data_IF_210563919948
#
_entry.id   IF_210563919948
#
_cell.length_a   1.000
_cell.length_b   1.000
_cell.length_c   1.000
_cell.angle_alpha   90.00
_cell.angle_beta   90.00
_cell.angle_gamma   90.00
#
_symmetry.space_group_name_H-M   'P 1'
#
loop_
_entity.id
_entity.type
_entity.pdbx_description
1 polymer ?
#
# COMPACT_ATOMS: atom_id res chain seq x y z
N UNK A 1 19.75 -9.04 -19.14
CA UNK A 1 20.14 -8.97 -17.77
C UNK A 1 18.98 -8.69 -16.92
N UNK A 2 18.81 -9.75 -15.62
CA UNK A 2 17.75 -9.41 -15.13
C UNK A 2 17.20 -8.41 -14.14
N UNK A 3 16.54 -7.45 -13.87
CA UNK A 3 16.08 -6.49 -12.99
C UNK A 3 16.18 -6.93 -11.16
N UNK A 4 16.08 -5.77 -10.53
CA UNK A 4 16.11 -6.37 -9.33
C UNK A 4 15.01 -6.57 -9.21
N UNK A 5 13.76 -5.84 -9.67
CA UNK A 5 12.35 -6.78 -9.55
C UNK A 5 12.37 -7.99 -10.26
N UNK A 6 12.87 -8.46 -11.10
CA UNK A 6 12.90 -9.84 -11.50
C UNK A 6 13.36 -10.54 -10.44
N UNK A 7 14.31 -10.44 -9.96
CA UNK A 7 15.12 -11.19 -8.88
C UNK A 7 14.17 -11.25 -8.03
N UNK A 8 13.48 -10.36 -7.26
CA UNK A 8 12.48 -10.29 -6.28
C UNK A 8 11.73 -11.24 -6.32
N UNK A 9 11.05 -11.21 -7.31
CA UNK A 9 9.81 -11.70 -7.58
C UNK A 9 10.09 -13.48 -8.40
N UNK A 10 10.77 -14.02 -8.61
CA UNK A 10 11.38 -15.46 -8.92
C UNK A 10 11.31 -16.10 -8.19
N UNK A 11 10.55 -16.93 -8.27
CA UNK A 11 10.79 -18.59 -7.02
C UNK A 11 12.36 -18.85 -6.42
N UNK A 12 12.29 -18.96 -5.65
CA UNK A 12 13.69 -19.05 -4.68
C UNK A 12 13.91 -20.63 -4.97
N UNK A 13 14.00 -20.98 -6.74
CA UNK A 13 14.84 -22.63 -6.35
C UNK A 13 15.74 -22.64 -7.51
N UNK A 14 17.19 -22.17 -7.32
CA UNK A 14 17.90 -22.27 -8.62
C UNK A 14 19.65 -21.83 -7.49
N UNK A 15 20.12 -21.35 -8.05
CA UNK A 15 21.22 -20.69 -7.74
C UNK A 15 21.67 -19.20 -7.25
N UNK A 16 20.29 -18.74 -7.42
CA UNK A 16 20.24 -17.11 -7.04
C UNK A 16 20.47 -16.43 -5.49
N UNK A 17 20.56 -15.54 -5.22
CA UNK A 17 20.64 -15.05 -4.10
C UNK A 17 18.93 -15.01 -3.34
N UNK A 18 18.32 -15.52 -3.90
CA UNK A 18 16.82 -15.66 -3.31
C UNK A 18 16.61 -17.06 -3.20
N UNK A 19 17.28 -17.95 -3.89
CA UNK A 19 17.58 -19.53 -3.79
C UNK A 19 17.21 -20.62 -2.72
N UNK A 20 17.16 -19.53 -1.39
CA UNK A 20 17.06 -20.26 0.02
C UNK A 20 16.25 -19.84 0.63
N UNK A 21 15.86 -20.57 1.60
CA UNK A 21 14.56 -20.66 2.75
C UNK A 21 15.16 -19.60 3.67
N UNK A 22 16.32 -19.30 4.29
CA UNK A 22 17.15 -18.65 4.84
C UNK A 22 16.64 -17.34 4.11
N UNK A 23 16.77 -16.36 3.34
CA UNK A 23 16.67 -15.39 2.38
C UNK A 23 15.24 -15.31 2.51
N UNK A 24 14.36 -16.15 2.44
CA UNK A 24 13.19 -15.64 2.13
C UNK A 24 12.49 -15.59 3.31
N UNK A 25 12.43 -16.32 4.59
CA UNK A 25 13.08 -15.89 5.94
C UNK A 25 13.10 -14.28 6.89
N UNK A 26 14.29 -14.28 5.88
CA UNK A 26 14.52 -12.87 6.43
C UNK A 26 14.38 -11.36 5.12
N UNK A 27 13.73 -12.06 4.55
CA UNK A 27 13.13 -10.78 3.46
C UNK A 27 11.62 -10.99 4.11
N UNK A 28 11.06 -11.95 4.15
CA UNK A 28 9.90 -11.74 5.26
C UNK A 28 9.55 -10.81 5.76
N UNK A 29 10.27 -11.61 7.09
CA UNK A 29 10.60 -10.48 8.70
C UNK A 29 10.37 -9.01 8.19
N UNK A 30 11.68 -8.94 7.26
CA UNK A 30 11.82 -7.33 6.62
C UNK A 30 10.46 -6.52 6.14
N UNK A 31 9.41 -7.42 5.44
CA UNK A 31 8.75 -6.95 5.02
C UNK A 31 7.36 -6.90 5.98
N UNK A 32 7.48 -7.60 7.13
CA UNK A 32 6.60 -7.51 8.11
C UNK A 32 6.60 -6.22 9.21
N UNK A 33 8.45 -6.03 9.18
CA UNK A 33 8.37 -4.60 9.58
C UNK A 33 8.11 -3.02 8.49
N UNK A 34 8.44 -3.50 7.45
CA UNK A 34 7.91 -2.63 6.99
C UNK A 34 6.86 -1.95 7.01
N UNK A 35 5.84 -2.78 6.52
CA UNK A 35 4.48 -3.41 6.67
C UNK A 35 3.81 -2.46 8.06
N UNK A 36 4.37 -2.92 9.36
CA UNK A 36 4.33 -2.17 11.01
C UNK A 36 4.47 -0.89 10.77
N UNK A 37 5.55 -0.67 10.45
CA UNK A 37 5.86 0.85 10.57
C UNK A 37 5.08 1.96 9.44
N UNK A 38 4.56 1.38 8.34
CA UNK A 38 4.23 2.19 7.33
C UNK A 38 2.48 2.25 8.11
N UNK A 39 2.06 1.28 8.70
CA UNK A 39 0.37 0.99 9.46
C UNK A 39 0.67 2.03 10.16
N UNK A 40 1.25 2.25 11.33
CA UNK A 40 2.08 3.33 12.32
C UNK A 40 2.03 4.76 11.96
N UNK A 41 2.87 4.84 10.51
CA UNK A 41 2.71 6.13 10.07
C UNK A 41 1.70 6.30 10.06
N UNK A 42 0.93 5.80 8.64
CA UNK A 42 -0.14 6.52 8.24
C UNK A 42 -1.80 7.08 10.06
N UNK A 43 -1.11 5.95 10.58
CA UNK A 43 -2.10 6.29 11.61
C UNK A 43 -1.64 7.97 12.31
N UNK A 44 -0.72 7.70 12.60
CA UNK A 44 0.15 9.25 13.04
C UNK A 44 0.02 10.19 12.58
N UNK A 45 -0.39 9.84 11.06
CA UNK A 45 -0.49 11.27 10.14
C UNK A 45 -1.97 11.64 10.28
N UNK A 46 -2.73 10.96 10.91
CA UNK A 46 -4.30 11.65 10.91
C UNK A 46 -4.68 12.89 11.88
N UNK A 47 -3.34 13.34 12.33
CA UNK A 47 -3.54 14.32 13.60
C UNK A 47 -3.86 15.73 12.59
N UNK A 48 -2.76 15.94 11.19
CA UNK A 48 -2.70 17.09 10.73
C UNK A 48 -3.00 16.99 9.54
N UNK A 49 -3.69 18.24 9.14
CA UNK A 49 -4.29 18.07 7.47
C UNK A 49 -2.79 18.33 6.35
N UNK A 50 -1.87 18.52 7.14
CA UNK A 50 -0.66 18.49 6.07
C UNK A 50 -0.25 17.12 5.88
N UNK A 51 -0.15 16.39 6.93
CA UNK A 51 -0.23 14.98 6.97
C UNK A 51 -1.02 13.85 6.52
N UNK A 52 -2.21 14.29 6.81
CA UNK A 52 -3.05 13.72 5.99
C UNK A 52 -2.79 13.79 4.31
N UNK A 53 -2.70 15.06 3.60
CA UNK A 53 -2.48 14.89 2.25
C UNK A 53 -1.30 14.28 1.90
N UNK A 54 -0.33 13.97 3.19
CA UNK A 54 1.14 13.00 3.12
C UNK A 54 0.62 11.32 2.83
N UNK A 55 0.06 11.55 3.66
CA UNK A 55 -0.97 10.52 3.62
C UNK A 55 -1.72 9.47 2.04
N UNK A 56 -1.83 10.09 1.26
CA UNK A 56 -2.20 10.51 0.21
C UNK A 56 -1.46 9.52 -0.82
N UNK A 57 -0.43 10.41 -0.49
CA UNK A 57 0.79 10.24 -1.83
C UNK A 57 1.61 8.87 -1.38
N UNK A 58 1.89 8.60 0.67
CA UNK A 58 2.34 7.50 0.76
C UNK A 58 1.69 5.76 0.84
N UNK A 59 0.45 6.26 0.81
CA UNK A 59 -0.62 4.91 0.55
C UNK A 59 -0.60 4.47 -1.02
N UNK A 60 -0.44 5.42 -1.87
CA UNK A 60 -0.37 5.38 -3.46
C UNK A 60 1.08 4.88 -3.48
N UNK A 61 1.58 5.11 -2.88
CA UNK A 61 4.10 4.81 -3.49
C UNK A 61 3.38 3.28 -2.44
N UNK A 62 2.81 3.10 -1.59
CA UNK A 62 2.69 1.89 -0.86
C UNK A 62 2.07 0.86 -1.50
N UNK A 63 0.92 1.21 -2.10
CA UNK A 63 0.28 -0.02 -2.73
C UNK A 63 0.78 -0.62 -4.22
N UNK A 64 1.53 0.88 -4.55
CA UNK A 64 2.27 0.64 -6.01
C UNK A 64 3.29 0.08 -5.90
N UNK A 65 4.01 0.02 -5.56
CA UNK A 65 5.35 -0.80 -4.73
C UNK A 65 5.15 -2.18 -4.40
N UNK A 66 4.18 -2.36 -3.52
CA UNK A 66 3.88 -3.81 -3.04
C UNK A 66 3.12 -4.79 -4.04
N UNK A 67 2.65 -4.39 -4.96
CA UNK A 67 1.93 -4.83 -6.13
C UNK A 67 2.90 -5.46 -6.96
N UNK A 68 3.50 -4.44 -7.73
CA UNK A 68 4.80 -4.58 -8.38
C UNK A 68 6.06 -5.56 -7.74
N UNK A 69 6.43 -5.41 -7.12
CA UNK A 69 7.22 -6.81 -5.70
C UNK A 69 6.59 -7.77 -5.44
N UNK A 70 5.05 -8.08 -5.97
CA UNK A 70 4.48 -9.28 -5.47
C UNK A 70 4.59 -9.10 -3.77
N UNK A 71 4.73 -8.06 -3.27
CA UNK A 71 5.00 -8.43 -1.54
C UNK A 71 3.90 -7.72 -1.18
N UNK A 72 2.61 -7.71 -1.70
CA UNK A 72 1.61 -7.32 -1.45
C UNK A 72 0.70 -7.66 -0.55
N UNK A 73 0.98 -9.10 0.10
CA UNK A 73 0.52 -9.82 1.26
C UNK A 73 0.37 -8.74 2.70
N UNK A 74 0.83 -8.29 2.81
CA UNK A 74 0.55 -7.37 4.23
C UNK A 74 -0.48 -6.55 4.38
N UNK A 75 -0.18 -5.92 2.81
CA UNK A 75 -0.99 -4.44 2.26
C UNK A 75 -2.40 -5.57 2.11
N UNK A 76 -2.54 -6.26 1.70
CA UNK A 76 -3.91 -7.76 1.67
C UNK A 76 -4.96 -7.75 3.00
N UNK A 77 -3.98 -8.40 3.77
CA UNK A 77 -4.30 -8.50 5.02
C UNK A 77 -4.93 -6.98 5.67
N UNK A 78 -4.22 -6.27 5.86
CA UNK A 78 -4.71 -4.74 6.66
C UNK A 78 -5.53 -3.96 5.45
N UNK A 79 -5.59 -4.27 4.13
CA UNK A 79 -6.76 -3.50 3.09
C UNK A 79 -7.59 -2.91 3.22
N UNK A 80 -8.57 -3.16 4.48
CA UNK A 80 -9.74 -2.53 4.89
C UNK A 80 -9.46 -1.00 5.61
N UNK A 81 -8.33 -1.16 6.65
CA UNK A 81 -7.78 -0.52 7.33
C UNK A 81 -6.82 0.66 6.69
N UNK A 82 -6.26 0.53 5.28
CA UNK A 82 -5.43 1.55 4.97
C UNK A 82 -6.11 1.91 4.34
N UNK A 83 -7.08 1.35 3.49
CA UNK A 83 -8.42 2.31 2.42
C UNK A 83 -9.03 2.83 3.49
N UNK A 84 -9.38 2.88 4.40
CA UNK A 84 -10.68 3.91 5.60
C UNK A 84 -9.33 5.05 5.73
N UNK A 85 -8.36 4.96 6.18
CA UNK A 85 -7.20 5.53 6.40
C UNK A 85 -6.75 6.71 5.16
N UNK A 86 -7.02 6.06 4.11
CA UNK A 86 -6.74 7.09 2.56
C UNK A 86 -8.11 7.68 2.86
N UNK A 87 -9.06 7.31 2.81
CA UNK A 87 -10.55 7.81 2.75
C UNK A 87 -10.65 9.13 3.62
N UNK A 88 -10.33 8.73 5.03
CA UNK A 88 -10.12 9.90 6.13
C UNK A 88 -9.04 11.12 5.84
N UNK A 89 -8.15 10.81 5.68
CA UNK A 89 -7.31 11.84 4.99
C UNK A 89 -7.81 12.37 3.85
N UNK A 90 -8.39 12.09 2.63
CA UNK A 90 -9.12 12.67 1.51
C UNK A 90 -10.38 13.75 2.24
N UNK A 91 -10.52 13.30 3.03
CA UNK A 91 -12.01 13.94 3.78
C UNK A 91 -11.68 14.84 4.78
N UNK A 92 -10.38 14.71 5.74
CA UNK A 92 -9.92 15.48 6.51
C UNK A 92 -9.35 16.89 5.48
N UNK A 93 -8.32 16.66 4.29
CA UNK A 93 -7.93 17.80 3.61
C UNK A 93 -9.44 18.54 3.25
N UNK A 94 -10.65 17.67 2.49
CA UNK A 94 -11.59 18.46 1.99
C UNK A 94 -12.07 19.55 2.95
N UNK A 95 -12.08 18.95 4.08
CA UNK A 95 -12.53 20.09 5.36
C UNK A 95 -11.63 20.90 5.88
N UNK A 96 -11.13 21.30 5.57
CA UNK A 96 -9.42 22.35 5.57
C UNK A 96 -9.24 23.07 4.85
N UNK A 97 -10.81 24.07 4.42
CA UNK A 97 -10.78 24.93 3.51
C UNK A 97 -9.58 25.89 3.73
N UNK A 98 -9.15 26.86 4.61
CA UNK A 98 -8.20 27.38 5.13
C UNK A 98 -6.72 27.00 4.14
N UNK A 99 -6.53 24.89 4.78
CA UNK A 99 -5.41 25.29 3.97
C UNK A 99 -5.28 25.00 2.78
N UNK A 100 -6.59 24.80 2.41
CA UNK A 100 -6.21 24.30 0.56
C UNK A 100 -6.60 26.11 -0.13
N UNK A 101 -6.52 27.19 0.32
CA UNK A 101 -6.82 28.54 0.29
C UNK A 101 -5.70 28.59 0.36
N UNK A 102 -5.02 28.71 1.21
CA UNK A 102 -3.07 29.05 1.29
C UNK A 102 -2.62 28.18 -0.16
N UNK A 103 -2.97 27.42 -0.91
CA UNK A 103 -1.88 26.89 -1.96
C UNK A 103 -2.27 28.30 -3.08
N UNK A 104 -1.76 28.20 -3.55
CA UNK A 104 -1.45 29.24 -4.85
C UNK A 104 -2.25 29.02 -5.55
N UNK A 105 -2.70 27.89 -6.18
CA UNK A 105 -3.89 27.29 -6.97
C UNK A 105 -4.66 26.07 -6.28
N UNK A 106 -5.52 26.64 -5.53
CA UNK A 106 -6.56 26.19 -4.81
C UNK A 106 -7.40 24.85 -5.53
N UNK A 107 -7.94 25.78 -6.98
CA UNK A 107 -8.77 24.61 -7.80
C UNK A 107 -8.09 23.69 -8.15
N UNK A 108 -6.25 23.18 -8.65
CA UNK A 108 -5.52 22.57 -8.44
C UNK A 108 -5.77 21.06 -7.85
N UNK A 109 -5.82 21.65 -6.60
CA UNK A 109 -5.79 21.00 -4.59
C UNK A 109 -7.16 20.32 -5.68
N UNK A 110 -8.05 20.78 -5.70
CA UNK A 110 -9.66 20.15 -5.34
C UNK A 110 -9.56 19.19 -6.59
N UNK A 111 -9.10 19.07 -7.71
CA UNK A 111 -8.77 18.51 -8.43
C UNK A 111 -8.02 17.25 -8.40
N UNK A 112 -6.62 17.65 -7.53
CA UNK A 112 -5.90 16.65 -6.85
C UNK A 112 -6.56 15.64 -6.09
N UNK A 113 -7.40 15.89 -5.42
CA UNK A 113 -7.97 15.59 -4.41
C UNK A 113 -9.46 14.49 -4.90
N UNK A 114 -9.67 15.03 -5.91
CA UNK A 114 -10.89 14.11 -7.15
C UNK A 114 -10.03 12.98 -7.41
N UNK A 115 -8.54 13.59 -8.24
CA UNK A 115 -7.97 12.39 -8.54
C UNK A 115 -7.76 11.52 -7.68
N UNK A 116 -7.16 11.79 -6.35
CA UNK A 116 -7.15 10.46 -4.79
C UNK A 116 -8.36 9.87 -4.89
N UNK A 117 -9.64 9.98 -4.89
CA UNK A 117 -10.84 8.85 -4.84
C UNK A 117 -11.03 8.16 -6.12
N UNK A 118 -10.31 8.65 -7.07
CA UNK A 118 -10.42 7.90 -8.12
C UNK A 118 -9.08 6.83 -8.43
N UNK A 119 -8.14 7.14 -7.55
CA UNK A 119 -6.98 6.42 -7.30
C UNK A 119 -7.41 5.29 -5.97
N UNK A 120 -8.23 5.69 -5.22
CA UNK A 120 -8.54 4.78 -3.91
C UNK A 120 -9.19 3.74 -4.60
N UNK A 121 -10.11 3.75 -5.73
CA UNK A 121 -10.68 3.23 -6.33
C UNK A 121 -9.84 2.15 -6.93
N UNK A 122 -8.81 2.81 -7.83
CA UNK A 122 -8.23 1.48 -8.04
C UNK A 122 -7.12 0.76 -7.85
N UNK A 123 -6.83 1.46 -6.26
CA UNK A 123 -5.59 1.18 -5.67
C UNK A 123 -6.68 -0.67 -4.90
N UNK A 124 -8.25 -0.40 -4.67
CA UNK A 124 -8.72 -1.58 -4.48
C UNK A 124 -9.25 -2.44 -5.40
N UNK A 125 -9.07 -2.15 -6.75
CA UNK A 125 -9.21 -2.98 -7.48
C UNK A 125 -7.81 -3.91 -8.25
N UNK A 126 -6.94 -2.88 -8.48
CA UNK A 126 -6.09 -3.36 -8.72
C UNK A 126 -5.24 -4.74 -7.33
N UNK A 127 -5.24 -4.11 -6.25
CA UNK A 127 -5.25 -5.35 -4.71
C UNK A 127 -5.82 -6.53 -4.87
N UNK A 128 -7.28 -6.07 -5.31
CA UNK A 128 -7.71 -7.58 -5.62
C UNK A 128 -7.22 -8.22 -6.81
N UNK A 129 -7.02 -7.68 -7.77
CA UNK A 129 -6.99 -8.52 -8.91
C UNK A 129 -5.87 -9.00 -8.51
N UNK A 130 -4.56 -8.41 -8.17
CA UNK A 130 -3.24 -9.18 -7.71
C UNK A 130 -3.42 -10.42 -6.97
N UNK A 131 -4.39 -10.18 -6.05
CA UNK A 131 -4.59 -11.64 -4.92
C UNK A 131 -5.34 -12.34 -5.95
N UNK A 132 -5.98 -12.27 -6.80
CA UNK A 132 -7.13 -13.54 -7.54
C UNK A 132 -6.14 -14.56 -7.67
N UNK A 133 -6.72 -15.57 -7.17
CA UNK A 133 -5.96 -17.13 -7.83
C UNK A 133 -4.77 -17.58 -6.78
N UNK A 134 -3.75 -16.41 -6.66
CA UNK A 134 -2.43 -16.49 -5.80
C UNK A 134 -2.74 -16.64 -4.56
N UNK A 135 -3.44 -15.68 -3.76
CA UNK A 135 -3.77 -15.95 -2.72
C UNK A 135 -4.50 -16.87 -2.06
N UNK A 136 -5.82 -17.27 -3.01
CA UNK A 136 -6.73 -17.96 -2.98
C UNK A 136 -6.47 -19.35 -1.79
N UNK A 137 -5.28 -19.59 -2.57
CA UNK A 137 -4.85 -21.57 -1.84
C UNK A 137 -4.75 -21.00 0.13
N UNK A 138 -3.90 -19.77 -0.26
CA UNK A 138 -3.72 -19.30 1.34
C UNK A 138 -4.36 -18.96 1.79
N UNK A 139 -5.50 -18.24 1.57
CA UNK A 139 -6.54 -17.45 2.51
C UNK A 139 -7.62 -18.67 3.06
N UNK A 140 -7.82 -19.71 1.91
CA UNK A 140 -8.57 -20.84 1.98
C UNK A 140 -7.92 -21.50 3.44
N UNK A 141 -6.77 -22.01 2.99
CA UNK A 141 -5.99 -22.87 4.37
C UNK A 141 -6.00 -22.20 5.56
N UNK A 142 -6.04 -20.78 5.32
CA UNK A 142 -6.22 -20.19 7.26
C UNK A 142 -7.68 -19.85 7.18
N UNK A 143 -8.69 -19.85 6.25
CA UNK A 143 -10.01 -20.13 6.28
C UNK A 143 -10.34 -20.96 7.44
N UNK A 144 -9.99 -22.10 6.56
CA UNK A 144 -10.04 -23.75 7.04
C UNK A 144 -10.32 -23.83 8.27
N UNK A 145 -9.01 -23.35 8.75
CA UNK A 145 -8.45 -23.76 9.67
C UNK A 145 -8.79 -22.72 11.30
N UNK A 146 -9.87 -22.07 10.64
CA UNK A 146 -10.62 -21.02 11.34
C UNK A 146 -11.50 -21.92 11.98
#
# INVERSE_FOLDING_TARGET
MKTLTDIITEGAWGYGSLDNDYVLDDRDELMAKLHKNFMSKIKQNLQETQNCWNNIGLIDWYCESMIALKQDYWLYEDRYKVFEIYQKSIETVCQDTDWINDWSEPEKMQDALAFAREKLIKHQEALEKSHKGKSRIKYKIATDNN
#
